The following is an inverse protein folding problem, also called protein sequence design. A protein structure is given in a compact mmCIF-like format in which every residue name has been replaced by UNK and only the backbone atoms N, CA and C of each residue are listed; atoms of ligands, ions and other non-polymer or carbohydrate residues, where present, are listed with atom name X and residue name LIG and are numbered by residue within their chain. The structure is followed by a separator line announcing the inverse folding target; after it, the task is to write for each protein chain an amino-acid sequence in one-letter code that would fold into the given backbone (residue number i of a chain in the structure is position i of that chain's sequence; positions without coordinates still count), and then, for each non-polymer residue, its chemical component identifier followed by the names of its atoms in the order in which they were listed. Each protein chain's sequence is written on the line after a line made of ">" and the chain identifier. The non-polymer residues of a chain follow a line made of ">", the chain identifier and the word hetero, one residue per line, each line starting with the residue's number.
data_IF_275913834683
#
_entry.id   IF_275913834683
#
_cell.length_a   1.000
_cell.length_b   1.000
_cell.length_c   1.000
_cell.angle_alpha   90.00
_cell.angle_beta   90.00
_cell.angle_gamma   90.00
#
_symmetry.space_group_name_H-M   'P 1'
#
loop_
_entity.id
_entity.type
_entity.pdbx_description
1 polymer ?
#
# COMPACT_ATOMS: atom_id res chain seq x y z
N UNK A 1 15.15 1.58 3.63
CA UNK A 1 16.02 2.67 4.53
C UNK A 1 15.17 3.84 4.25
N UNK A 2 15.00 4.37 5.04
CA UNK A 2 14.23 5.88 5.23
C UNK A 2 14.57 7.02 4.48
N UNK A 3 15.93 6.97 4.85
CA UNK A 3 16.32 8.08 3.56
C UNK A 3 16.21 7.58 2.45
N UNK A 4 16.34 6.49 1.85
CA UNK A 4 16.25 5.72 0.56
C UNK A 4 14.63 6.11 -0.12
N UNK A 5 13.47 5.89 1.13
CA UNK A 5 12.29 5.76 0.80
C UNK A 5 12.09 7.68 0.32
N UNK A 6 12.83 8.21 1.16
CA UNK A 6 12.70 9.91 0.87
C UNK A 6 13.18 10.57 -0.59
N UNK A 7 14.40 9.63 -0.56
CA UNK A 7 15.11 10.13 -2.18
C UNK A 7 14.34 10.08 -3.14
N UNK A 8 13.30 8.73 -3.57
CA UNK A 8 12.53 8.43 -4.21
C UNK A 8 11.31 10.17 -4.67
N UNK A 9 10.70 10.59 -3.60
CA UNK A 9 10.49 11.42 -3.31
C UNK A 9 10.83 12.52 -4.03
N UNK A 10 11.77 12.86 -3.53
CA UNK A 10 12.83 14.21 -4.72
C UNK A 10 12.56 13.90 -6.20
N UNK A 11 13.04 12.83 -6.35
CA UNK A 11 13.53 11.76 -7.87
C UNK A 11 11.88 12.08 -8.63
N UNK A 12 10.86 11.67 -7.94
CA UNK A 12 9.41 11.59 -8.98
C UNK A 12 8.60 13.01 -8.80
N UNK A 13 9.28 13.79 -7.93
CA UNK A 13 9.03 15.58 -7.69
C UNK A 13 9.49 16.20 -8.81
N UNK A 14 10.92 15.97 -8.97
CA UNK A 14 11.81 16.60 -9.88
C UNK A 14 10.85 15.88 -11.50
N UNK A 15 10.87 14.76 -11.75
CA UNK A 15 10.15 13.88 -12.56
C UNK A 15 8.99 14.11 -13.17
N UNK A 16 8.14 15.45 -12.07
CA UNK A 16 6.87 15.58 -12.64
C UNK A 16 5.88 14.72 -12.24
N UNK A 17 6.26 13.42 -11.86
CA UNK A 17 5.19 12.61 -11.66
C UNK A 17 4.37 12.81 -10.58
N UNK A 18 4.82 13.65 -9.23
CA UNK A 18 4.53 14.08 -8.21
C UNK A 18 4.05 15.46 -7.79
N UNK A 19 3.22 16.02 -7.25
CA UNK A 19 3.02 17.75 -7.18
C UNK A 19 2.21 17.65 -5.54
N UNK A 20 3.15 18.59 -5.01
CA UNK A 20 2.89 19.38 -3.56
C UNK A 20 4.30 19.29 -2.88
N UNK A 21 4.14 19.01 -1.31
CA UNK A 21 5.09 18.93 -0.98
C UNK A 21 5.23 17.39 0.22
N UNK A 22 6.29 16.84 0.29
CA UNK A 22 6.43 15.98 1.24
C UNK A 22 7.70 16.05 2.11
N UNK A 23 7.42 15.35 3.03
CA UNK A 23 8.87 14.88 4.43
C UNK A 23 9.37 13.94 3.80
N UNK A 24 10.54 13.70 3.55
CA UNK A 24 11.22 12.04 3.58
C UNK A 24 12.14 12.29 4.66
N UNK A 25 11.42 12.46 5.91
CA UNK A 25 11.90 12.60 7.08
C UNK A 25 11.73 11.27 8.36
N UNK A 26 12.13 10.33 8.66
CA UNK A 26 11.25 9.23 9.55
C UNK A 26 10.60 9.82 10.20
N UNK A 27 10.98 11.06 10.83
CA UNK A 27 9.84 11.46 12.38
C UNK A 27 8.88 12.14 11.30
N UNK A 28 8.93 12.09 10.49
CA UNK A 28 7.59 12.41 9.92
C UNK A 28 6.69 11.39 9.15
N UNK A 29 6.72 10.27 9.54
CA UNK A 29 6.18 8.59 8.91
C UNK A 29 5.11 8.71 9.16
N UNK A 30 4.16 9.53 10.61
CA UNK A 30 3.12 9.36 10.83
C UNK A 30 2.34 10.29 9.44
N UNK A 31 3.08 11.13 8.85
CA UNK A 31 2.31 11.28 7.80
C UNK A 31 2.06 10.66 6.67
N UNK A 32 2.60 9.95 6.43
CA UNK A 32 2.29 8.47 5.41
C UNK A 32 1.84 7.37 5.96
N UNK A 33 1.73 7.38 7.04
CA UNK A 33 0.75 6.48 7.76
C UNK A 33 -1.02 6.31 7.20
N UNK A 34 -1.13 6.44 6.07
CA UNK A 34 -2.70 5.92 5.86
C UNK A 34 -4.00 6.13 6.64
N UNK A 35 -3.79 7.86 6.99
CA UNK A 35 -4.96 8.10 7.83
C UNK A 35 -5.36 9.38 7.13
N UNK A 36 -5.55 9.42 5.76
CA UNK A 36 -5.96 10.63 4.94
C UNK A 36 -4.09 12.01 4.99
N UNK A 37 -4.03 12.51 3.75
CA UNK A 37 -3.47 13.38 3.32
C UNK A 37 -3.44 14.59 4.57
N UNK A 38 -2.43 14.81 5.07
CA UNK A 38 -2.44 15.93 5.84
C UNK A 38 -2.04 17.35 5.10
N UNK A 39 -2.55 18.70 5.04
CA UNK A 39 -1.75 19.09 3.67
C UNK A 39 -1.05 19.39 3.70
N UNK A 40 0.02 18.93 2.56
CA UNK A 40 1.16 19.36 1.91
C UNK A 40 2.25 18.13 2.28
N UNK A 41 1.97 17.32 3.20
CA UNK A 41 3.14 16.58 3.71
C UNK A 41 3.69 15.56 2.95
N UNK A 42 2.43 14.58 2.48
CA UNK A 42 2.59 13.47 1.93
C UNK A 42 2.40 13.61 0.54
N UNK A 43 2.73 13.02 -0.78
CA UNK A 43 2.42 12.86 -2.26
C UNK A 43 0.69 11.55 -1.71
N UNK A 44 -0.57 12.14 -2.66
CA UNK A 44 -1.63 11.46 -2.94
C UNK A 44 -1.85 10.67 -3.83
N UNK A 45 -2.91 9.58 -3.99
CA UNK A 45 -3.06 8.99 -5.12
C UNK A 45 -4.26 9.87 -5.42
N UNK A 46 -5.21 9.72 -5.99
CA UNK A 46 -5.64 10.09 -7.20
C UNK A 46 -7.23 10.08 -6.02
N UNK A 47 -7.33 9.04 -4.99
CA UNK A 47 -8.08 8.80 -3.95
C UNK A 47 -8.30 9.73 -2.85
N UNK A 48 -7.22 10.43 -2.53
CA UNK A 48 -6.93 11.26 -1.47
C UNK A 48 -6.39 9.93 -0.48
N UNK A 49 -5.44 8.62 -1.11
CA UNK A 49 -4.56 8.01 0.36
C UNK A 49 -3.33 8.81 -0.25
N UNK A 50 -2.61 8.72 0.86
CA UNK A 50 -1.04 8.55 0.94
C UNK A 50 -0.44 7.51 0.41
N UNK A 51 0.60 7.70 -0.57
CA UNK A 51 1.24 7.13 -1.44
C UNK A 51 2.08 6.59 -0.99
N UNK A 52 3.59 5.34 -0.41
CA UNK A 52 4.47 4.98 -0.16
C UNK A 52 5.37 3.87 -0.72
N UNK A 53 6.52 4.33 -0.50
CA UNK A 53 7.69 3.65 -1.33
C UNK A 53 8.85 3.14 0.18
N UNK A 54 8.15 1.39 0.41
CA UNK A 54 9.53 1.55 1.65
C UNK A 54 10.03 -0.06 1.64
N UNK A 55 10.58 -0.42 2.71
CA UNK A 55 10.80 -2.10 2.69
C UNK A 55 10.03 -2.17 3.68
N UNK A 56 9.18 -3.60 3.76
CA UNK A 56 8.30 -3.93 4.17
C UNK A 56 7.77 -5.52 3.89
N UNK A 57 7.42 -6.34 4.76
CA UNK A 57 6.90 -7.37 4.60
C UNK A 57 5.07 -7.77 4.63
N UNK A 58 4.10 -6.42 4.96
CA UNK A 58 3.39 -6.23 5.15
C UNK A 58 1.93 -6.35 4.02
N UNK A 59 2.03 -7.30 3.01
CA UNK A 59 1.22 -7.78 1.88
C UNK A 59 1.35 -9.32 2.55
N UNK A 60 -0.05 -9.49 1.59
CA UNK A 60 -0.44 -10.84 1.47
C UNK A 60 -0.02 -11.94 0.63
N UNK A 61 0.30 -13.13 1.22
CA UNK A 61 1.21 -14.24 0.89
C UNK A 61 0.40 -15.57 0.37
N UNK A 62 -0.46 -15.84 -0.61
CA UNK A 62 -0.92 -16.60 -0.83
C UNK A 62 -2.38 -16.37 0.10
N UNK A 63 -2.73 -16.70 1.07
CA UNK A 63 -4.15 -16.16 1.81
C UNK A 63 -3.82 -15.15 2.84
N UNK A 64 -5.26 -14.91 3.62
CA UNK A 64 -5.39 -13.41 3.62
C UNK A 64 -4.61 -12.98 5.07
N UNK A 65 -4.53 -14.51 6.08
CA UNK A 65 -4.02 -14.44 7.09
C UNK A 65 -2.45 -14.65 7.00
N UNK A 66 -2.27 -14.70 5.86
CA UNK A 66 -0.74 -15.11 5.70
C UNK A 66 0.22 -13.50 5.22
N UNK A 67 1.01 -13.08 6.34
CA UNK A 67 2.15 -12.26 6.34
C UNK A 67 3.10 -12.40 5.34
N UNK A 68 3.81 -11.82 4.16
CA UNK A 68 4.78 -12.27 3.85
C UNK A 68 5.72 -12.40 4.68
N UNK A 69 6.41 -13.26 4.44
CA UNK A 69 7.87 -13.96 4.82
C UNK A 69 9.10 -13.68 4.95
N UNK A 70 9.17 -12.55 4.16
CA UNK A 70 10.46 -11.36 3.40
C UNK A 70 9.83 -9.76 3.29
N UNK A 71 11.01 -9.18 4.17
CA UNK A 71 10.65 -7.55 3.45
C UNK A 71 11.66 -6.86 2.15
N UNK A 72 10.49 -7.10 1.34
CA UNK A 72 11.29 -6.39 0.17
C UNK A 72 10.80 -4.63 0.44
N UNK A 73 11.49 -4.02 -0.98
CA UNK A 73 10.87 -2.93 -1.32
C UNK A 73 9.36 -2.83 -2.28
N UNK A 74 8.66 -2.18 -1.66
CA UNK A 74 7.13 -1.98 -1.41
C UNK A 74 6.47 -0.51 -2.08
N UNK A 75 6.00 -0.53 -3.42
CA UNK A 75 4.98 0.54 -3.40
C UNK A 75 3.49 0.59 -2.84
N UNK A 76 3.13 0.95 -2.36
CA UNK A 76 2.43 1.10 -1.63
C UNK A 76 1.09 2.26 -2.34
N UNK A 77 0.07 1.73 -2.70
CA UNK A 77 -0.86 2.73 -3.64
C UNK A 77 -1.45 3.87 -3.22
N UNK A 78 -1.66 3.47 -1.56
CA UNK A 78 -2.62 4.24 -0.62
C UNK A 78 -3.91 3.59 -0.82
N UNK A 79 -4.70 3.77 0.14
CA UNK A 79 -5.92 3.27 0.39
C UNK A 79 -7.01 4.41 -0.61
N UNK A 80 -8.14 3.96 -0.27
CA UNK A 80 -9.68 5.00 -0.95
C UNK A 80 -9.16 4.24 -2.27
N UNK A 81 -9.12 3.30 -2.55
CA UNK A 81 -9.23 2.58 -4.12
C UNK A 81 -10.13 1.16 -4.35
N UNK A 82 -11.48 1.78 -4.83
CA UNK A 82 -12.42 0.34 -5.25
C UNK A 82 -11.44 -0.81 -5.66
N UNK A 83 -12.17 -1.64 -4.93
CA UNK A 83 -12.10 -3.18 -5.18
C UNK A 83 -12.12 -3.30 -6.60
N UNK A 84 -12.91 -3.32 -7.52
CA UNK A 84 -12.97 -3.59 -8.97
C UNK A 84 -12.04 -2.91 -9.82
N UNK A 85 -11.34 -1.47 -9.33
CA UNK A 85 -10.31 -1.22 -9.77
C UNK A 85 -8.58 -1.43 -9.57
N UNK A 86 -8.64 -1.98 -8.22
CA UNK A 86 -7.33 -2.71 -7.59
C UNK A 86 -7.36 -4.50 -8.85
N UNK A 87 -8.27 -5.12 -8.78
CA UNK A 87 -8.40 -6.26 -9.84
C UNK A 87 -7.87 -6.04 -11.17
N UNK A 88 -8.52 -5.14 -11.67
CA UNK A 88 -8.35 -4.39 -13.26
C UNK A 88 -6.59 -3.94 -12.99
N UNK A 89 -6.07 -3.47 -11.92
CA UNK A 89 -4.84 -3.00 -11.91
C UNK A 89 -4.02 -4.41 -11.84
N UNK A 90 -4.05 -5.27 -10.90
CA UNK A 90 -3.86 -6.52 -10.89
C UNK A 90 -3.40 -7.48 -12.15
N UNK A 91 -4.78 -7.90 -12.82
CA UNK A 91 -4.81 -8.21 -13.80
C UNK A 91 -3.88 -7.86 -15.66
N UNK A 92 -3.80 -6.40 -15.18
CA UNK A 92 -3.08 -5.52 -16.30
C UNK A 92 -1.63 -5.72 -15.54
N UNK A 93 -1.20 -5.79 -14.47
CA UNK A 93 0.60 -5.83 -14.02
C UNK A 93 0.94 -6.97 -13.98
N UNK A 94 0.07 -7.77 -13.91
CA UNK A 94 0.22 -9.38 -12.98
C UNK A 94 -0.43 -10.23 -13.71
N UNK A 95 -1.46 -10.91 -12.85
CA UNK A 95 -2.14 -12.20 -12.98
C UNK A 95 -3.29 -12.42 -12.17
N UNK A 96 -3.56 -11.01 -11.81
CA UNK A 96 -5.38 -10.91 -11.34
C UNK A 96 -5.18 -11.44 -9.89
N UNK A 97 -4.42 -12.00 -9.57
CA UNK A 97 -4.54 -12.53 -7.55
C UNK A 97 -4.19 -11.87 -6.66
N UNK A 98 -4.70 -11.16 -6.05
CA UNK A 98 -4.87 -10.12 -5.19
C UNK A 98 -3.26 -11.33 -3.64
N UNK A 99 -3.86 -12.00 -3.79
CA UNK A 99 -2.35 -12.80 -2.89
C UNK A 99 -1.22 -13.55 -3.49
N UNK A 100 -0.88 -13.50 -5.23
CA UNK A 100 -0.27 -13.91 -5.50
C UNK A 100 0.55 -12.68 -6.73
N UNK A 101 1.95 -13.24 -7.72
CA UNK A 101 2.65 -12.15 -8.32
C UNK A 101 2.89 -11.25 -7.41
N UNK A 102 3.98 -10.27 -8.33
CA UNK A 102 4.42 -8.79 -7.84
C UNK A 102 2.89 -7.69 -7.14
N UNK A 103 2.27 -7.93 -7.49
CA UNK A 103 0.77 -7.13 -7.02
C UNK A 103 0.23 -7.60 -6.09
N UNK A 104 0.26 -7.29 -4.87
CA UNK A 104 -0.23 -7.79 -4.38
C UNK A 104 -1.48 -6.99 -3.53
N UNK A 105 -2.05 -7.51 -2.01
CA UNK A 105 -2.77 -6.38 -1.73
C UNK A 105 -2.07 -6.39 -0.14
N UNK A 106 -2.36 -5.21 0.40
CA UNK A 106 -1.51 -4.73 1.58
C UNK A 106 -2.41 -5.24 2.73
N UNK A 107 -1.71 -5.41 3.48
CA UNK A 107 -1.78 -6.39 4.91
C UNK A 107 -1.82 -5.32 5.55
N UNK A 108 -2.82 -5.72 6.36
CA UNK A 108 -3.01 -4.59 7.93
C UNK A 108 -1.71 -4.63 8.96
N UNK A 109 -1.54 -3.89 9.40
CA UNK A 109 -0.74 -4.08 11.20
C UNK A 109 -1.38 -4.53 12.04
N UNK A 110 -1.25 -5.05 12.72
CA UNK A 110 -2.29 -5.13 14.09
C UNK A 110 -1.26 -4.79 15.19
N UNK A 111 -2.03 -2.99 15.18
CA UNK A 111 -2.17 -2.12 16.21
C UNK A 111 -0.55 -1.70 16.93
N UNK A 112 0.33 -1.97 16.40
CA UNK A 112 1.85 -1.63 16.95
C UNK A 112 2.25 -0.34 16.03
N UNK A 113 2.71 0.76 16.90
CA UNK A 113 3.75 1.45 16.19
C UNK A 113 4.74 1.12 15.98
N UNK A 114 4.65 0.80 14.69
CA UNK A 114 5.90 0.64 13.35
C UNK A 114 6.67 1.51 13.50
N UNK A 115 8.09 2.13 13.22
CA UNK A 115 8.74 3.36 13.36
C UNK A 115 9.37 2.47 12.03
N UNK A 116 10.18 3.42 11.20
CA UNK A 116 10.52 3.11 9.84
C UNK A 116 10.06 2.85 8.32
N UNK A 117 8.66 3.23 8.09
CA UNK A 117 7.53 2.64 6.89
C UNK A 117 7.58 1.28 6.50
N UNK A 118 7.74 0.59 8.39
CA UNK A 118 7.83 -0.99 7.73
C UNK A 118 6.02 -1.87 7.74
N UNK A 119 5.28 -0.80 7.75
CA UNK A 119 4.18 -1.53 7.72
C UNK A 119 3.05 -0.55 7.54
N UNK A 120 2.05 -0.61 6.62
CA UNK A 120 0.61 0.23 6.95
C UNK A 120 -0.09 0.25 7.91
N UNK A 121 -0.47 1.24 8.27
CA UNK A 121 -1.50 1.23 9.04
C UNK A 121 -2.29 2.48 9.00
N UNK A 122 -3.98 1.55 8.53
CA UNK A 122 -5.17 2.84 7.80
C UNK A 122 -6.25 1.75 6.99
N UNK A 123 -4.98 1.78 5.70
CA UNK A 123 -5.96 0.75 4.68
C UNK A 123 -5.16 -0.27 4.76
N UNK A 124 -5.79 -1.36 5.25
CA UNK A 124 -5.90 -2.37 5.40
C UNK A 124 -6.63 -3.32 4.57
N UNK A 125 -6.47 -4.52 4.58
CA UNK A 125 -7.26 -4.95 3.75
C UNK A 125 -7.73 -6.06 5.08
N UNK A 126 -9.22 -5.55 5.26
CA UNK A 126 -9.86 -6.42 6.23
C UNK A 126 -10.61 -7.80 5.39
N UNK A 127 -11.27 -8.70 6.28
CA UNK A 127 -11.75 -9.58 5.24
C UNK A 127 -12.64 -9.37 3.74
N UNK A 128 -13.29 -8.03 3.68
CA UNK A 128 -13.77 -7.47 2.87
C UNK A 128 -12.99 -7.07 1.35
N UNK A 129 -12.02 -7.01 1.84
CA UNK A 129 -11.01 -6.27 0.27
C UNK A 129 -10.91 -7.54 -0.47
N UNK A 130 -11.41 -9.22 -0.17
CA UNK A 130 -10.44 -10.15 -0.46
C UNK A 130 -11.76 -10.90 -0.18
N UNK A 131 -12.24 -11.80 -1.14
CA UNK A 131 -13.00 -12.70 -1.41
C UNK A 131 -13.10 -14.49 -0.73
N UNK A 132 -11.89 -14.39 -0.65
CA UNK A 132 -12.11 -15.99 0.16
C UNK A 132 -10.23 -16.11 1.44
N UNK A 133 -10.60 -15.93 2.91
CA UNK A 133 -9.90 -15.69 3.84
C UNK A 133 -8.89 -17.10 3.82
N UNK A 134 -9.61 -18.02 3.63
CA UNK A 134 -8.38 -19.90 3.33
C UNK A 134 -7.95 -19.93 2.55
N UNK A 135 -8.39 -19.24 1.38
CA UNK A 135 -7.39 -20.16 -0.06
C UNK A 135 -6.70 -18.71 -0.76
N UNK A 136 -6.42 -19.39 -1.82
CA UNK A 136 -5.84 -17.98 -2.63
C UNK A 136 -6.41 -16.55 -2.72
N UNK A 137 -6.06 -15.86 -2.01
CA UNK A 137 -6.78 -14.46 -1.77
C UNK A 137 -7.20 -14.10 -3.36
N UNK A 138 -8.37 -13.92 -3.38
CA UNK A 138 -9.23 -13.02 -4.89
C UNK A 138 -9.36 -11.61 -4.44
N UNK A 139 -9.08 -11.03 -5.26
CA UNK A 139 -9.89 -9.58 -4.80
C UNK A 139 -11.60 -9.61 -4.53
N UNK A 140 -12.48 -9.15 -3.59
CA UNK A 140 -13.42 -9.30 -3.53
C UNK A 140 -14.19 -8.04 -4.11
N UNK A 141 -14.50 -7.87 -5.64
CA UNK A 141 -15.41 -7.10 -6.48
C UNK A 141 -16.67 -7.18 -5.84
N UNK A 142 -17.22 -7.01 -5.11
CA UNK A 142 -18.34 -6.49 -4.74
C UNK A 142 -18.43 -6.24 -3.48
N UNK A 143 -17.01 -5.89 -2.94
CA UNK A 143 -16.54 -5.37 -1.66
C UNK A 143 -17.33 -4.15 -1.94
N UNK A 144 -17.78 -3.45 -0.15
CA UNK A 144 -18.35 -2.09 -0.19
C UNK A 144 -16.76 -1.45 0.66
N UNK A 145 -15.92 -2.06 0.97
CA UNK A 145 -14.60 -1.40 1.65
C UNK A 145 -14.10 0.24 0.64
N UNK A 146 -14.28 1.07 1.10
CA UNK A 146 -13.99 1.91 0.65
C UNK A 146 -11.42 2.13 0.76
N UNK A 147 -11.41 1.25 1.81
CA UNK A 147 -10.07 1.44 2.23
C UNK A 147 -9.10 0.55 2.17
N UNK A 148 -9.51 -0.49 0.91
CA UNK A 148 -8.27 -1.24 0.12
C UNK A 148 -7.31 -0.64 -0.49
N UNK A 149 -6.28 -1.38 -0.66
CA UNK A 149 -4.82 -0.94 -0.75
C UNK A 149 -4.15 -1.97 -0.93
N UNK A 150 -3.32 -1.77 -2.25
CA UNK A 150 -2.48 -2.69 -3.08
C UNK A 150 -1.11 -2.48 -2.75
N UNK A 151 0.38 -3.23 -3.04
CA UNK A 151 1.25 -3.20 -2.60
C UNK A 151 2.01 -3.49 -4.12
N UNK A 152 3.08 -2.55 -5.24
CA UNK A 152 3.79 -3.48 -5.66
C UNK A 152 5.09 -3.76 -5.18
N UNK A 153 5.58 -4.66 -5.83
CA UNK A 153 6.75 -6.02 -5.00
C UNK A 153 7.88 -5.33 -6.15
N UNK A 154 8.70 -4.79 -5.85
CA UNK A 154 10.29 -5.41 -6.43
C UNK A 154 10.74 -6.44 -6.20
#
# INVERSE_FOLDING_TARGET
>A
DVTEAGAVWAHLSVAGFITGSYTGDPADEAAYRDTGVSSGTVPANAFQGPILLAHMDYYVDGALANQGTVTRLAYSFGGNIPVPLLRDLDQKLDDGIAGTGVLRSAMGAATAPTTGFDAIVGYTNTEECLADVSSIANWDVDSANPECNSIFLY
#
